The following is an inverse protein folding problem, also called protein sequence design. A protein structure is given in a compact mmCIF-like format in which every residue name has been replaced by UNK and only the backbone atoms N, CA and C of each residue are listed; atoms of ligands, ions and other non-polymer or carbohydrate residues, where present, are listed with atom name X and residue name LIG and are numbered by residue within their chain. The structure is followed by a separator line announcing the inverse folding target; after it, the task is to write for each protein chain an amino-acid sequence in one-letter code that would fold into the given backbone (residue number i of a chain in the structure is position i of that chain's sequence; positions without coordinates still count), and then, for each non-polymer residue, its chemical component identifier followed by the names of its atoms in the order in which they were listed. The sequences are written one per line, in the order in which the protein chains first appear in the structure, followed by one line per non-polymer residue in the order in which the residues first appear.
data_IF_091997017184
#
_entry.id   IF_091997017184
#
_cell.length_a   1.000
_cell.length_b   1.000
_cell.length_c   1.000
_cell.angle_alpha   90.00
_cell.angle_beta   90.00
_cell.angle_gamma   90.00
#
_symmetry.space_group_name_H-M   'P 1'
#
loop_
_entity.id
_entity.type
_entity.pdbx_description
1 polymer ?
#
# COMPACT_ATOMS: atom_id res chain seq x y z
N UNK A 1 25.11 45.53 4.12
CA UNK A 1 24.72 44.70 3.20
C UNK A 1 23.73 43.75 4.02
N UNK A 2 24.45 42.19 4.77
CA UNK A 2 24.08 41.39 5.04
C UNK A 2 22.93 41.64 6.09
N UNK A 3 22.42 42.53 6.99
CA UNK A 3 21.43 42.75 8.49
C UNK A 3 20.10 42.95 7.54
N UNK A 4 20.49 43.73 5.86
CA UNK A 4 18.99 43.74 5.64
C UNK A 4 18.48 42.84 4.90
N UNK A 5 18.92 42.08 4.58
CA UNK A 5 18.79 40.49 4.25
C UNK A 5 18.37 39.53 5.01
N UNK A 6 19.16 39.53 6.07
CA UNK A 6 18.00 38.74 7.48
C UNK A 6 16.66 39.57 8.17
N UNK A 7 16.77 41.01 8.31
CA UNK A 7 15.79 41.64 8.32
C UNK A 7 14.66 41.36 6.99
N UNK A 8 15.03 41.39 5.67
CA UNK A 8 13.64 40.80 4.55
C UNK A 8 13.34 39.48 4.95
N UNK A 9 14.33 38.26 5.47
CA UNK A 9 14.11 37.05 5.37
C UNK A 9 13.15 36.91 6.68
N UNK A 10 13.23 37.33 7.69
CA UNK A 10 12.35 37.88 8.82
C UNK A 10 10.82 37.93 8.18
N UNK A 11 10.80 39.31 7.57
CA UNK A 11 9.61 39.93 7.58
C UNK A 11 8.84 38.99 6.82
N UNK A 12 9.47 38.04 5.75
CA UNK A 12 8.65 37.22 4.95
C UNK A 12 7.93 36.17 5.43
N UNK A 13 8.94 35.26 6.56
CA UNK A 13 8.41 34.52 7.60
C UNK A 13 7.85 34.89 8.22
N UNK A 14 7.36 36.17 8.91
CA UNK A 14 6.38 36.49 9.66
C UNK A 14 4.99 36.79 8.99
N UNK A 15 4.82 37.51 7.67
CA UNK A 15 3.47 37.70 6.90
C UNK A 15 3.37 36.83 5.74
N UNK A 16 4.07 35.62 5.68
CA UNK A 16 3.81 34.93 4.74
C UNK A 16 3.50 33.30 5.06
N UNK A 17 4.38 32.97 5.93
CA UNK A 17 4.07 31.72 6.44
C UNK A 17 4.17 30.94 5.55
N UNK A 18 5.52 31.04 5.11
CA UNK A 18 6.34 30.07 3.82
C UNK A 18 6.53 28.90 4.44
N UNK A 19 5.97 28.23 4.43
CA UNK A 19 6.36 26.59 5.12
C UNK A 19 7.22 25.89 4.27
N UNK A 20 8.23 25.57 4.70
CA UNK A 20 8.53 24.89 3.76
C UNK A 20 8.71 23.78 3.17
N UNK A 21 8.64 23.98 1.65
CA UNK A 21 8.08 23.35 0.36
C UNK A 21 7.93 21.58 0.32
N UNK A 22 9.08 20.93 1.35
CA UNK A 22 9.67 19.76 1.42
C UNK A 22 9.01 19.09 2.70
N UNK A 23 8.10 19.67 3.68
CA UNK A 23 7.72 18.86 4.45
C UNK A 23 6.22 18.28 3.65
N UNK A 24 6.45 16.98 3.54
CA UNK A 24 5.44 16.18 2.74
C UNK A 24 4.79 15.48 3.99
N UNK A 25 3.36 15.53 4.05
CA UNK A 25 2.77 15.13 5.36
C UNK A 25 2.20 13.71 4.61
N UNK A 26 2.97 12.37 5.22
CA UNK A 26 2.11 10.89 4.94
C UNK A 26 1.04 10.64 6.10
N UNK A 27 -0.46 10.64 5.65
CA UNK A 27 -1.16 10.22 6.80
C UNK A 27 -1.02 8.60 6.06
N UNK A 28 -1.31 8.11 7.43
CA UNK A 28 -1.26 6.52 7.72
C UNK A 28 -2.84 6.39 7.92
N UNK A 29 -3.29 5.57 7.18
CA UNK A 29 -4.57 4.68 7.29
C UNK A 29 -4.59 3.36 7.64
N UNK A 30 -5.20 2.95 8.84
CA UNK A 30 -5.35 1.38 9.01
C UNK A 30 -6.17 0.93 8.02
N UNK A 31 -5.78 -0.53 7.70
CA UNK A 31 -6.34 -1.06 7.02
C UNK A 31 -7.28 -1.94 7.40
N UNK A 32 -8.64 -1.73 6.96
CA UNK A 32 -10.29 -2.20 7.61
C UNK A 32 -9.96 -3.86 7.87
N UNK A 33 -9.77 -4.34 5.92
CA UNK A 33 -10.03 -5.68 5.63
C UNK A 33 -8.22 -5.86 5.37
N UNK A 34 -8.22 -7.19 6.30
CA UNK A 34 -6.69 -7.73 5.72
C UNK A 34 -6.33 -8.95 4.62
N UNK A 35 -6.40 -8.76 3.79
CA UNK A 35 -6.04 -10.13 2.92
C UNK A 35 -5.82 -11.77 3.89
N UNK A 36 -6.62 -12.46 3.64
CA UNK A 36 -5.78 -13.82 3.70
C UNK A 36 -5.29 -14.73 2.51
N UNK A 37 -4.25 -15.16 3.03
CA UNK A 37 -3.26 -16.05 1.79
C UNK A 37 -3.21 -16.82 2.33
N UNK A 38 -3.34 -18.18 0.90
CA UNK A 38 -2.71 -19.45 1.01
C UNK A 38 -1.22 -19.11 -0.14
N UNK A 39 -0.57 -20.13 0.59
CA UNK A 39 0.73 -20.47 -0.32
C UNK A 39 0.57 -21.81 -0.84
N UNK A 40 1.24 -21.93 -2.00
CA UNK A 40 1.71 -23.28 -2.73
C UNK A 40 3.23 -23.29 -2.48
N UNK A 41 3.85 -23.89 -2.22
CA UNK A 41 5.46 -23.48 -2.04
C UNK A 41 5.87 -24.75 -2.89
N UNK A 42 5.39 -25.62 -4.08
CA UNK A 42 6.03 -26.68 -4.67
C UNK A 42 5.35 -25.76 -6.27
N UNK A 43 4.57 -25.24 -6.48
CA UNK A 43 4.30 -24.55 -7.59
C UNK A 43 4.65 -22.95 -7.25
N UNK A 44 5.37 -22.32 -6.18
CA UNK A 44 5.84 -20.74 -6.12
C UNK A 44 4.60 -20.05 -6.46
N UNK A 45 3.53 -20.33 -6.06
CA UNK A 45 1.90 -19.47 -6.23
C UNK A 45 1.76 -19.35 -4.57
N UNK A 46 1.25 -17.76 -5.06
CA UNK A 46 0.71 -17.21 -3.80
C UNK A 46 -0.94 -16.74 -3.94
N UNK A 47 -1.61 -17.18 -2.99
CA UNK A 47 -2.99 -16.03 -3.22
C UNK A 47 -4.07 -15.76 -2.39
N UNK A 48 -3.62 -14.37 -2.84
CA UNK A 48 -4.15 -13.38 -1.35
C UNK A 48 -5.56 -13.06 -1.76
N UNK A 49 -6.44 -13.08 -0.89
CA UNK A 49 -8.26 -13.35 -1.24
C UNK A 49 -8.49 -11.89 0.22
N UNK A 50 -9.67 -10.94 -0.69
CA UNK A 50 -9.72 -10.35 0.04
C UNK A 50 -11.13 -10.35 0.16
N UNK A 51 -11.45 -10.56 1.84
CA UNK A 51 -13.03 -11.12 2.21
C UNK A 51 -13.88 -10.18 2.74
N UNK A 52 -15.28 -10.29 2.89
CA UNK A 52 -15.78 -9.77 3.83
C UNK A 52 -17.08 -10.27 3.87
N UNK A 53 -17.74 -10.03 5.29
CA UNK A 53 -18.93 -10.75 5.15
C UNK A 53 -18.95 -12.17 4.92
N UNK A 54 -17.82 -13.02 4.43
CA UNK A 54 -18.34 -14.47 3.90
C UNK A 54 -17.94 -14.68 2.70
N UNK A 55 -17.83 -13.26 1.72
CA UNK A 55 -18.07 -12.97 0.60
C UNK A 55 -16.35 -12.58 0.26
N UNK A 56 -15.63 -13.37 -0.87
CA UNK A 56 -14.83 -13.17 -1.78
C UNK A 56 -15.39 -11.66 -2.92
N UNK A 57 -13.90 -10.78 -2.66
CA UNK A 57 -14.49 -9.42 -3.39
C UNK A 57 -12.93 -9.53 -4.34
N UNK A 58 -11.86 -9.27 -3.93
CA UNK A 58 -10.71 -9.76 -5.03
C UNK A 58 -9.84 -10.99 -4.55
N UNK A 59 -9.41 -11.04 -5.35
CA UNK A 59 -8.39 -12.33 -5.64
C UNK A 59 -7.21 -11.90 -6.30
N UNK A 60 -6.00 -12.19 -5.79
CA UNK A 60 -4.48 -12.26 -6.23
C UNK A 60 -3.99 -12.88 -6.55
N UNK A 61 -3.87 -13.98 -7.50
CA UNK A 61 -2.51 -15.24 -7.43
C UNK A 61 -1.44 -14.21 -8.23
N UNK A 62 -0.41 -14.65 -7.37
CA UNK A 62 1.14 -14.59 -7.11
C UNK A 62 1.61 -15.36 -7.76
N UNK A 63 1.98 -15.21 -9.26
CA UNK A 63 3.19 -16.33 -9.47
C UNK A 63 4.66 -15.67 -9.56
N UNK A 64 5.09 -16.21 -8.41
CA UNK A 64 6.69 -15.07 -8.22
C UNK A 64 7.71 -15.89 -9.05
N UNK A 65 7.83 -17.14 -9.21
CA UNK A 65 8.78 -17.72 -10.56
C UNK A 65 8.50 -17.42 -11.61
N UNK A 66 7.79 -17.30 -12.19
CA UNK A 66 7.21 -16.35 -13.81
C UNK A 66 6.97 -14.80 -13.54
N UNK A 67 6.88 -14.14 -12.14
CA UNK A 67 6.76 -12.94 -12.05
C UNK A 67 5.62 -12.44 -12.93
N UNK A 68 4.10 -13.42 -12.61
CA UNK A 68 2.54 -13.01 -13.04
C UNK A 68 2.29 -12.65 -12.01
N UNK A 69 1.17 -12.24 -12.29
CA UNK A 69 -0.25 -12.27 -11.55
C UNK A 69 -1.13 -11.82 -12.17
N UNK A 70 -2.24 -12.66 -11.34
CA UNK A 70 -3.37 -13.06 -12.57
C UNK A 70 -4.15 -12.26 -11.06
N UNK A 71 -5.27 -11.11 -11.37
CA UNK A 71 -6.48 -10.92 -10.75
C UNK A 71 -7.56 -11.51 -11.03
N UNK A 72 -8.50 -11.44 -10.07
CA UNK A 72 -10.23 -11.95 -10.40
C UNK A 72 -10.97 -11.07 -9.52
N UNK A 73 -11.92 -10.37 -10.04
CA UNK A 73 -13.01 -9.79 -8.68
C UNK A 73 -12.63 -7.99 -8.62
N UNK A 74 -13.71 -7.33 -7.90
CA UNK A 74 -13.55 -5.76 -7.52
C UNK A 74 -14.08 -5.76 -6.03
N UNK A 75 -13.06 -4.60 -5.71
CA UNK A 75 -13.44 -4.26 -4.10
C UNK A 75 -14.82 -2.87 -4.22
N UNK A 76 -15.62 -2.80 -5.38
CA UNK A 76 -16.22 -1.70 -5.63
C UNK A 76 -17.45 -1.83 -4.73
N UNK A 77 -18.23 -3.15 -4.08
CA UNK A 77 -18.94 -3.17 -3.50
C UNK A 77 -18.83 -3.03 -2.49
N UNK A 78 -17.39 -3.32 -1.54
CA UNK A 78 -16.99 -2.88 -0.38
C UNK A 78 -16.20 -1.70 -0.07
N UNK A 79 -16.42 -0.79 -1.44
CA UNK A 79 -15.55 0.26 -1.29
C UNK A 79 -15.75 1.10 0.26
N UNK A 80 -16.64 0.97 1.00
CA UNK A 80 -17.06 1.80 2.17
C UNK A 80 -16.06 1.44 3.12
N UNK A 81 -15.57 0.29 3.20
CA UNK A 81 -14.45 -0.29 4.36
C UNK A 81 -13.03 -0.53 3.89
N UNK A 82 -12.74 -0.61 2.50
CA UNK A 82 -11.65 -0.33 1.57
C UNK A 82 -11.40 0.81 1.49
N UNK A 83 -11.63 2.18 1.84
CA UNK A 83 -11.39 3.49 1.76
C UNK A 83 -10.52 3.54 2.58
N UNK A 84 -9.11 4.51 2.65
CA UNK A 84 -8.79 4.84 1.24
C UNK A 84 -8.00 3.44 0.19
N UNK A 85 -7.71 2.60 0.42
CA UNK A 85 -7.44 1.46 -0.67
C UNK A 85 -8.22 0.96 -1.96
N UNK A 86 -7.15 1.23 -2.87
CA UNK A 86 -8.34 0.89 -4.12
C UNK A 86 -7.32 -0.42 -4.37
N UNK A 87 -8.00 -1.10 -5.59
CA UNK A 87 -7.71 -2.21 -5.92
C UNK A 87 -6.51 -2.66 -6.39
N UNK A 88 -5.53 -1.13 -7.14
CA UNK A 88 -4.25 -1.54 -7.28
C UNK A 88 -3.11 -1.61 -5.79
N UNK A 89 -3.55 -1.16 -4.75
CA UNK A 89 -2.91 -1.21 -3.11
C UNK A 89 -3.00 -2.58 -2.93
N UNK A 90 -4.23 -3.28 -2.86
CA UNK A 90 -3.94 -4.48 -2.62
C UNK A 90 -3.41 -5.55 -2.94
N UNK A 91 -3.00 -5.20 -4.58
CA UNK A 91 -2.60 -5.82 -5.55
C UNK A 91 -1.24 -6.21 -5.03
N UNK A 92 -0.83 -4.58 -5.03
CA UNK A 92 0.73 -4.41 -4.68
C UNK A 92 1.22 -4.86 -3.21
N UNK A 93 0.25 -4.86 -2.42
CA UNK A 93 0.50 -5.08 -1.19
C UNK A 93 0.69 -7.11 -0.78
N UNK A 94 0.09 -7.76 -1.55
CA UNK A 94 0.28 -9.00 -1.79
C UNK A 94 1.22 -9.25 -2.64
N UNK A 95 1.45 -8.68 -3.90
CA UNK A 95 2.67 -9.24 -4.20
C UNK A 95 3.83 -9.25 -3.44
N UNK A 96 3.66 -8.00 -2.40
CA UNK A 96 4.75 -7.64 -1.88
C UNK A 96 5.10 -8.30 -0.67
N UNK A 97 4.02 -9.18 -0.27
CA UNK A 97 4.57 -10.39 0.85
C UNK A 97 4.03 -11.71 0.22
N UNK A 98 4.19 -11.94 -0.95
CA UNK A 98 3.88 -13.41 -1.51
C UNK A 98 5.44 -13.91 -1.72
N UNK A 99 6.78 -13.15 -1.82
CA UNK A 99 7.81 -13.33 -1.81
C UNK A 99 8.26 -13.73 -0.07
N UNK A 100 8.09 -13.10 0.82
CA UNK A 100 8.05 -13.38 1.91
C UNK A 100 7.40 -14.47 2.67
N UNK A 101 6.45 -14.61 2.08
CA UNK A 101 5.42 -15.94 2.17
C UNK A 101 6.07 -17.25 1.25
N UNK A 102 6.72 -17.33 0.91
CA UNK A 102 7.37 -18.44 0.25
C UNK A 102 8.73 -18.70 0.71
N UNK A 103 9.08 -17.79 1.11
CA UNK A 103 11.50 -17.78 1.87
C UNK A 103 10.59 -18.60 2.79
N UNK A 104 9.42 -17.82 3.82
CA UNK A 104 9.07 -18.49 5.41
C UNK A 104 8.94 -20.27 5.07
N UNK A 105 8.23 -20.92 4.02
CA UNK A 105 7.78 -22.12 4.29
C UNK A 105 9.10 -22.69 3.84
N UNK A 106 10.04 -22.13 2.43
CA UNK A 106 11.31 -23.44 2.68
C UNK A 106 12.23 -22.91 3.36
N UNK A 107 11.79 -22.08 4.68
CA UNK A 107 13.10 -22.29 5.68
C UNK A 107 12.42 -23.43 7.17
N UNK A 108 11.54 -23.82 6.82
CA UNK A 108 10.87 -24.62 8.01
C UNK A 108 10.68 -26.28 7.76
#
# INVERSE_FOLDING_TARGET
MHKLKELYRSLQFRLFRIQHKDSGWTSFAPLEIVPEYKVDSENGLVTGVVKHNERVYLTVIVDVHNKKTVTKGSLRKIRKYTHPFKKHHYIDMIKGEAECLLEEQTSR
#
